data_IF_126330928357
#
_entry.id   IF_126330928357
#
_cell.length_a   1.000
_cell.length_b   1.000
_cell.length_c   1.000
_cell.angle_alpha   90.00
_cell.angle_beta   90.00
_cell.angle_gamma   90.00
#
_symmetry.space_group_name_H-M   'P 1'
#
loop_
_entity.id
_entity.type
_entity.pdbx_description
1 polymer ?
#
# COMPACT_ATOMS: atom_id res chain seq x y z
N UNK A 1 0.86 7.11 -17.49
CA UNK A 1 0.55 6.99 -15.91
C UNK A 1 0.79 5.72 -14.90
N UNK A 2 -0.05 4.65 -15.37
CA UNK A 2 0.18 3.37 -14.79
C UNK A 2 1.90 3.19 -14.63
N UNK A 3 2.42 3.31 -15.19
CA UNK A 3 3.95 3.20 -15.28
C UNK A 3 4.97 4.14 -13.82
N UNK A 4 3.79 5.04 -14.27
CA UNK A 4 4.56 6.54 -13.10
C UNK A 4 4.00 5.72 -11.62
N UNK A 5 2.74 5.23 -11.65
CA UNK A 5 2.31 5.44 -10.58
C UNK A 5 2.48 4.12 -9.37
N UNK A 6 2.78 3.13 -10.41
CA UNK A 6 3.65 1.73 -9.47
C UNK A 6 4.91 1.66 -9.87
N UNK A 7 5.53 2.93 -10.17
CA UNK A 7 7.10 2.96 -10.15
C UNK A 7 7.55 3.08 -8.72
N UNK A 8 6.90 3.45 -7.77
CA UNK A 8 7.44 3.82 -6.34
C UNK A 8 5.94 3.33 -5.66
N UNK A 9 6.34 3.37 -4.12
CA UNK A 9 4.94 2.85 -3.24
C UNK A 9 4.90 4.18 -2.65
N UNK A 10 5.24 5.11 -2.75
CA UNK A 10 4.94 6.64 -2.04
C UNK A 10 3.40 7.27 -3.13
N UNK A 11 3.49 7.14 -4.34
CA UNK A 11 2.46 7.46 -5.28
C UNK A 11 1.19 6.54 -4.61
N UNK A 12 1.06 5.36 -4.32
CA UNK A 12 -0.11 4.26 -3.50
C UNK A 12 -0.15 5.56 -2.37
N UNK A 13 0.93 5.04 -1.68
CA UNK A 13 0.84 5.80 -0.28
C UNK A 13 0.21 6.92 -0.37
N UNK A 14 1.11 7.77 -0.66
CA UNK A 14 0.16 9.32 -0.63
C UNK A 14 -1.57 9.19 -1.77
N UNK A 15 -1.64 8.83 -2.28
CA UNK A 15 -3.26 8.30 -2.66
C UNK A 15 -3.97 8.10 -1.53
N UNK A 16 -3.88 7.05 -0.97
CA UNK A 16 -4.47 6.51 0.23
C UNK A 16 -4.28 7.67 1.41
N UNK A 17 -2.98 8.37 1.74
CA UNK A 17 -2.96 9.17 2.73
C UNK A 17 -4.44 9.81 2.78
N UNK A 18 -4.31 10.51 1.33
CA UNK A 18 -5.65 11.31 1.42
C UNK A 18 -7.02 11.08 1.95
N UNK A 19 -7.08 9.93 1.53
CA UNK A 19 -8.35 9.30 2.57
C UNK A 19 -8.88 8.75 4.21
N UNK A 20 -7.80 9.74 4.52
CA UNK A 20 -7.56 10.10 6.18
C UNK A 20 -7.66 11.75 6.19
N UNK A 21 -8.46 12.00 7.45
CA UNK A 21 -8.95 13.41 6.98
C UNK A 21 -7.79 14.48 7.74
N UNK A 22 -7.08 13.69 9.14
CA UNK A 22 -5.63 14.28 9.58
C UNK A 22 -4.46 14.12 8.08
N UNK A 23 -4.67 13.60 6.94
CA UNK A 23 -3.46 13.68 5.89
C UNK A 23 -4.02 14.17 4.79
N UNK A 24 -4.49 15.48 4.70
CA UNK A 24 -4.86 15.83 3.51
C UNK A 24 -4.23 16.68 3.07
N UNK A 25 -3.28 17.65 3.79
CA UNK A 25 -1.96 19.16 3.25
C UNK A 25 -1.10 18.21 2.79
N UNK A 26 -0.57 18.88 2.01
CA UNK A 26 1.10 18.75 1.47
C UNK A 26 2.02 18.40 2.82
N UNK A 27 1.79 19.20 4.38
CA UNK A 27 2.65 19.23 4.34
C UNK A 27 2.47 18.19 5.60
N UNK A 28 0.90 17.91 6.25
CA UNK A 28 0.50 16.41 7.10
C UNK A 28 1.44 14.82 6.18
N UNK A 29 0.96 15.28 4.81
CA UNK A 29 2.03 14.32 3.73
C UNK A 29 2.90 14.08 4.00
N UNK A 30 3.71 14.97 3.71
CA UNK A 30 4.86 15.41 4.02
C UNK A 30 5.95 14.70 5.08
N UNK A 31 5.21 15.01 6.58
CA UNK A 31 5.53 14.26 8.07
C UNK A 31 5.12 12.78 8.15
N UNK A 32 4.12 12.60 7.70
CA UNK A 32 3.54 11.19 8.02
C UNK A 32 4.22 10.13 6.72
N UNK A 33 4.39 10.80 5.41
CA UNK A 33 5.66 9.28 4.94
C UNK A 33 7.08 10.03 5.06
N UNK A 34 7.53 10.82 5.84
CA UNK A 34 8.64 10.92 5.73
C UNK A 34 9.49 11.29 4.38
N UNK A 35 8.81 12.21 3.66
CA UNK A 35 8.89 13.04 2.53
C UNK A 35 9.28 13.90 2.64
N UNK A 36 9.97 14.64 1.34
CA UNK A 36 10.04 16.35 1.27
C UNK A 36 9.04 16.91 0.65
N UNK A 37 8.43 18.09 1.67
CA UNK A 37 7.46 18.60 1.01
C UNK A 37 7.68 18.67 -0.46
N UNK A 38 8.68 19.17 -1.19
CA UNK A 38 8.63 19.75 -3.04
C UNK A 38 8.26 18.16 -3.41
N UNK A 39 8.29 17.13 -3.12
CA UNK A 39 8.35 15.99 -3.33
C UNK A 39 7.11 15.33 -3.82
N UNK A 40 6.36 15.46 -2.29
CA UNK A 40 4.54 15.49 -1.99
C UNK A 40 3.95 16.42 -3.17
N UNK A 41 3.84 17.88 -3.43
CA UNK A 41 3.76 18.45 -4.20
C UNK A 41 3.42 18.07 -5.68
N UNK A 42 5.25 17.36 -6.18
CA UNK A 42 5.39 16.82 -7.14
C UNK A 42 4.42 15.69 -7.43
N UNK A 43 3.90 14.76 -6.65
CA UNK A 43 3.22 13.33 -6.54
C UNK A 43 1.75 13.91 -6.50
N UNK A 44 1.45 15.12 -5.57
CA UNK A 44 -0.03 15.28 -5.29
C UNK A 44 -0.45 16.18 -6.77
N UNK A 45 0.24 16.94 -7.55
CA UNK A 45 0.15 17.33 -8.76
C UNK A 45 -0.03 16.12 -10.08
N UNK A 46 1.11 15.01 -9.87
CA UNK A 46 0.57 13.97 -10.64
C UNK A 46 -0.32 12.93 -10.50
N UNK A 47 -1.24 12.95 -9.17
CA UNK A 47 -2.54 12.28 -8.85
C UNK A 47 -3.94 13.39 -9.13
N UNK A 48 -3.64 14.59 -9.12
CA UNK A 48 -4.15 15.46 -9.10
C UNK A 48 -4.39 15.60 -11.04
N UNK A 49 -3.70 15.84 -11.74
CA UNK A 49 -3.57 15.66 -13.01
C UNK A 49 -4.61 14.35 -13.41
N UNK A 50 -4.09 13.10 -13.05
CA UNK A 50 -4.69 11.81 -13.13
C UNK A 50 -5.80 11.43 -12.80
N UNK A 51 -6.50 12.27 -11.71
CA UNK A 51 -7.80 11.79 -11.53
C UNK A 51 -7.79 11.26 -10.22
N UNK A 52 -6.44 10.60 -9.95
CA UNK A 52 -6.61 9.73 -9.05
C UNK A 52 -6.45 10.53 -7.67
N UNK A 53 -6.46 11.18 -6.95
CA UNK A 53 -6.90 12.74 -6.85
C UNK A 53 -7.80 13.95 -6.89
N UNK A 54 -8.57 14.40 -5.91
CA UNK A 54 -9.11 15.87 -6.32
C UNK A 54 -8.64 17.14 -5.17
N UNK A 55 -8.09 18.15 -5.63
CA UNK A 55 -7.86 19.30 -4.87
C UNK A 55 -9.15 19.93 -4.28
N UNK A 56 -8.82 20.61 -3.40
CA UNK A 56 -10.11 21.23 -2.36
C UNK A 56 -9.52 21.98 -1.74
N UNK A 57 -9.19 23.38 -2.58
CA UNK A 57 -8.55 24.79 -1.42
C UNK A 57 -7.18 24.34 -1.19
N UNK A 58 -6.68 24.41 0.06
CA UNK A 58 -5.38 23.60 0.63
C UNK A 58 -4.93 22.12 1.29
N UNK A 59 -6.56 21.24 0.60
CA UNK A 59 -7.03 20.07 0.85
C UNK A 59 -6.97 19.45 -0.49
N UNK A 60 -6.45 17.71 -0.14
CA UNK A 60 -6.64 17.20 -1.11
C UNK A 60 -6.86 15.54 -0.69
N UNK A 61 -7.76 15.44 -1.59
CA UNK A 61 -8.62 14.42 -1.39
C UNK A 61 -8.63 13.10 -2.45
N UNK A 62 -8.99 11.61 -1.92
CA UNK A 62 -8.47 10.59 -2.65
C UNK A 62 -9.73 10.80 -3.59
N UNK A 63 -9.88 10.72 -5.56
CA UNK A 63 -10.44 10.77 -6.19
C UNK A 63 -10.90 9.58 -6.68
N UNK A 64 -12.31 9.38 -7.77
CA UNK A 64 -12.80 8.30 -7.93
C UNK A 64 -12.74 7.31 -8.41
N UNK A 65 -11.25 7.63 -9.15
CA UNK A 65 -10.49 6.43 -10.16
C UNK A 65 -9.99 5.46 -9.32
N UNK A 66 -10.37 4.33 -9.99
CA UNK A 66 -9.83 3.12 -9.46
C UNK A 66 -8.46 2.67 -9.96
N UNK A 67 -7.72 2.10 -9.05
CA UNK A 67 -6.17 1.83 -9.39
C UNK A 67 -5.60 0.15 -9.22
N UNK A 68 -6.40 -0.61 -9.36
CA UNK A 68 -6.57 -1.85 -9.75
C UNK A 68 -5.96 -2.05 -10.37
N UNK A 69 -4.75 -3.10 -10.74
CA UNK A 69 -3.91 -4.16 -11.40
C UNK A 69 -3.66 -5.30 -11.09
N UNK A 70 -3.96 -6.02 -12.45
CA UNK A 70 -4.18 -7.45 -12.52
C UNK A 70 -3.44 -7.85 -12.22
N UNK A 71 -3.29 -9.09 -12.27
CA UNK A 71 -1.93 -10.08 -12.48
C UNK A 71 -1.39 -10.55 -13.10
N UNK A 72 -1.81 -10.08 -14.57
CA UNK A 72 -1.28 -10.29 -16.31
C UNK A 72 -0.45 -8.82 -16.26
N UNK A 73 -0.40 -7.94 -15.60
CA UNK A 73 0.61 -7.06 -15.65
C UNK A 73 1.59 -6.91 -15.66
N UNK A 74 2.54 -6.76 -16.37
CA UNK A 74 4.02 -6.17 -16.02
C UNK A 74 4.29 -6.03 -14.83
N UNK A 75 3.57 -4.69 -14.25
CA UNK A 75 4.13 -3.83 -13.51
C UNK A 75 3.48 -4.32 -11.87
N UNK A 76 3.04 -5.68 -12.17
CA UNK A 76 2.66 -6.54 -10.54
C UNK A 76 3.71 -6.72 -9.82
N UNK A 77 4.23 -7.04 -10.33
CA UNK A 77 5.78 -7.51 -9.68
C UNK A 77 6.66 -6.03 -8.95
N UNK A 78 6.49 -5.09 -9.78
CA UNK A 78 7.23 -3.67 -9.18
C UNK A 78 6.60 -3.20 -8.00
N UNK A 79 4.80 -3.27 -8.70
CA UNK A 79 4.04 -3.03 -7.37
C UNK A 79 4.56 -4.05 -6.03
N UNK A 80 4.81 -5.08 -5.93
CA UNK A 80 5.18 -6.30 -4.43
C UNK A 80 6.22 -5.66 -4.19
N UNK A 81 7.33 -5.49 -5.55
CA UNK A 81 8.59 -5.75 -5.02
C UNK A 81 8.83 -4.31 -4.01
N UNK A 82 8.18 -2.77 -4.79
CA UNK A 82 8.33 -1.32 -4.02
C UNK A 82 7.80 -1.29 -2.62
N UNK A 83 6.40 -2.20 -1.99
CA UNK A 83 6.05 -2.52 -0.81
C UNK A 83 7.19 -3.39 0.04
N UNK A 84 7.62 -4.59 -0.13
CA UNK A 84 8.19 -5.35 0.22
C UNK A 84 9.57 -4.72 0.70
N UNK A 85 10.70 -3.30 -0.51
CA UNK A 85 11.18 -2.74 0.10
C UNK A 85 10.65 -1.69 1.04
N UNK A 86 9.57 -1.29 1.31
CA UNK A 86 9.08 -0.12 2.01
C UNK A 86 9.13 -0.69 3.59
N UNK A 87 8.53 -1.97 3.60
CA UNK A 87 8.61 -2.79 4.67
C UNK A 87 10.00 -3.27 5.27
N UNK A 88 11.15 -3.61 4.49
CA UNK A 88 12.42 -3.63 5.22
C UNK A 88 13.00 -2.58 5.17
N UNK A 89 12.85 -1.27 5.10
CA UNK A 89 13.04 -0.12 5.66
C UNK A 89 12.73 -0.07 7.27
N UNK A 90 12.05 -0.19 7.79
CA UNK A 90 11.00 -0.90 9.07
C UNK A 90 11.76 -2.09 9.87
N UNK A 91 12.48 -2.77 9.75
CA UNK A 91 12.86 -4.03 10.08
C UNK A 91 13.36 -3.93 11.47
N UNK A 92 14.68 -2.41 11.52
CA UNK A 92 14.97 -2.37 12.33
C UNK A 92 14.63 -1.28 13.65
N UNK A 93 13.21 -1.27 12.98
CA UNK A 93 12.35 -0.07 13.80
C UNK A 93 10.55 -0.21 13.64
N UNK A 94 11.00 -1.65 14.17
CA UNK A 94 9.21 -2.21 14.49
C UNK A 94 8.51 -1.99 15.24
N UNK A 95 7.44 -1.18 15.22
CA UNK A 95 6.50 -0.46 16.30
C UNK A 95 5.11 -1.90 16.92
N UNK A 96 5.45 -1.53 18.33
CA UNK A 96 4.65 -2.84 18.96
C UNK A 96 3.40 -3.43 18.29
N UNK A 97 2.83 -2.69 17.59
CA UNK A 97 1.37 -2.84 17.27
C UNK A 97 2.10 -3.24 15.68
N UNK A 98 2.89 -3.54 14.98
CA UNK A 98 3.22 -3.53 14.03
C UNK A 98 3.33 -5.27 13.71
N UNK A 99 3.35 -6.39 12.93
CA UNK A 99 3.56 -7.69 13.02
C UNK A 99 4.82 -7.59 11.74
N UNK A 100 5.71 -8.05 12.11
CA UNK A 100 6.57 -9.14 11.31
C UNK A 100 6.64 -10.52 11.34
N UNK A 101 6.80 -11.28 10.82
CA UNK A 101 6.83 -12.86 10.66
C UNK A 101 7.66 -13.17 9.98
N UNK A 102 8.64 -14.21 10.15
CA UNK A 102 9.41 -15.24 9.59
C UNK A 102 9.04 -16.32 9.80
N UNK A 103 8.55 -17.68 8.67
CA UNK A 103 8.78 -18.77 9.40
C UNK A 103 9.07 -19.71 7.82
N UNK A 104 10.65 -20.12 8.09
CA UNK A 104 11.38 -20.95 7.26
C UNK A 104 10.67 -22.24 7.77
N UNK A 105 10.08 -23.15 7.34
CA UNK A 105 9.44 -24.32 7.04
C UNK A 105 10.20 -25.53 6.58
N UNK A 106 9.63 -26.78 6.70
CA UNK A 106 10.35 -27.77 6.04
C UNK A 106 8.47 -28.81 6.21
N UNK A 107 7.37 -29.08 5.20
CA UNK A 107 6.16 -29.68 4.78
C UNK A 107 6.20 -30.57 3.83
N UNK A 108 5.08 -31.65 4.01
CA UNK A 108 4.49 -32.18 2.97
C UNK A 108 3.73 -31.07 1.82
N UNK A 109 3.81 -31.79 0.46
CA UNK A 109 3.03 -30.91 -0.35
C UNK A 109 1.52 -30.47 0.04
N UNK A 110 0.80 -31.90 0.78
CA UNK A 110 -0.83 -31.41 0.99
C UNK A 110 -0.91 -29.94 2.82
N UNK A 111 -0.14 -30.17 2.93
CA UNK A 111 0.47 -28.75 4.10
C UNK A 111 0.71 -27.73 3.39
N UNK A 112 1.28 -27.46 2.35
CA UNK A 112 1.74 -26.96 1.76
C UNK A 112 0.78 -26.15 1.21
N UNK A 113 -0.10 -26.28 0.51
CA UNK A 113 -1.51 -26.30 -0.42
C UNK A 113 -2.67 -25.75 0.70
N UNK A 114 -2.52 -26.27 2.09
CA UNK A 114 -3.69 -26.23 3.36
C UNK A 114 -3.32 -24.46 3.68
N UNK A 115 -1.96 -24.47 3.60
CA UNK A 115 -1.29 -23.34 4.41
C UNK A 115 -1.65 -22.03 3.43
N UNK A 116 -1.39 -22.33 1.87
CA UNK A 116 -2.20 -21.57 0.76
C UNK A 116 -3.62 -21.09 1.16
N UNK A 117 -4.30 -21.90 0.84
CA UNK A 117 -5.78 -21.93 1.43
C UNK A 117 -5.82 -21.01 2.26
N UNK A 118 -5.59 -21.38 3.84
CA UNK A 118 -5.69 -20.42 4.99
C UNK A 118 -5.41 -19.03 4.98
N UNK A 119 -4.18 -18.72 4.45
CA UNK A 119 -4.04 -17.25 3.63
C UNK A 119 -4.84 -16.42 2.70
N UNK A 120 -5.48 -17.14 1.51
CA UNK A 120 -6.33 -17.02 0.27
C UNK A 120 -7.85 -16.82 1.76
N UNK A 121 -8.28 -17.38 2.17
CA UNK A 121 -9.39 -16.95 3.37
C UNK A 121 -9.24 -16.08 4.31
N UNK A 122 -7.82 -16.17 4.77
CA UNK A 122 -7.35 -14.84 5.36
C UNK A 122 -7.81 -13.55 4.47
N UNK A 123 -7.13 -13.35 3.48
CA UNK A 123 -7.32 -11.88 2.51
C UNK A 123 -8.16 -11.34 2.16
N UNK A 124 -9.41 -12.76 2.07
CA UNK A 124 -10.48 -12.40 1.38
C UNK A 124 -11.44 -11.96 3.02
N UNK A 125 -11.43 -12.63 3.92
CA UNK A 125 -12.13 -11.94 5.04
C UNK A 125 -11.96 -10.62 5.36
N UNK A 126 -10.41 -10.36 5.37
CA UNK A 126 -10.05 -8.90 5.81
C UNK A 126 -10.48 -8.16 4.99
N UNK A 127 -10.14 -8.53 3.36
CA UNK A 127 -10.74 -7.38 2.52
C UNK A 127 -12.04 -7.01 2.55
N UNK A 128 -12.93 -8.16 2.74
CA UNK A 128 -14.61 -7.53 3.21
C UNK A 128 -14.55 -6.34 4.62
N UNK A 129 -14.06 -7.05 5.18
CA UNK A 129 -14.19 -5.88 6.24
C UNK A 129 -13.97 -4.89 6.15
N UNK A 130 -12.48 -4.32 5.43
CA UNK A 130 -11.95 -3.04 5.25
C UNK A 130 -13.11 -1.88 4.11
N UNK A 131 -13.62 -2.71 3.46
CA UNK A 131 -14.63 -2.13 2.68
C UNK A 131 -15.24 -1.05 3.88
N UNK A 132 -15.91 -1.33 4.53
CA UNK A 132 -16.86 -0.78 5.56
C UNK A 132 -16.21 0.15 6.65
N UNK A 133 -15.06 -0.20 6.98
CA UNK A 133 -14.01 0.76 7.47
C UNK A 133 -14.02 1.72 7.77
N UNK A 134 -13.38 2.91 9.10
CA UNK A 134 -13.11 4.59 8.16
C UNK A 134 -12.08 3.96 7.98
N UNK A 135 -11.47 5.39 7.19
CA UNK A 135 -9.89 5.75 6.91
C UNK A 135 -9.40 6.10 7.69
N UNK A 136 -8.94 5.74 9.09
CA UNK A 136 -8.10 6.70 9.95
C UNK A 136 -6.38 6.13 9.78
N UNK A 137 -6.22 5.47 9.20
CA UNK A 137 -4.72 4.91 9.39
C UNK A 137 -4.23 4.45 7.98
N UNK A 138 -2.95 4.32 7.82
CA UNK A 138 -2.32 3.54 6.90
C UNK A 138 -1.49 2.53 7.08
N UNK A 139 -1.87 1.40 6.61
CA UNK A 139 -0.93 0.63 7.04
C UNK A 139 -1.00 -0.66 5.49
N UNK A 140 -0.24 -1.76 5.41
CA UNK A 140 0.32 -2.24 4.36
C UNK A 140 0.62 -3.49 5.21
N UNK A 141 -0.16 -4.56 4.42
CA UNK A 141 -0.02 -6.30 4.72
C UNK A 141 0.93 -6.54 3.33
N UNK A 142 1.31 -7.09 3.69
CA UNK A 142 2.79 -7.94 2.42
C UNK A 142 2.43 -9.09 3.08
N UNK A 143 2.21 -10.19 2.02
CA UNK A 143 2.08 -11.49 2.36
C UNK A 143 2.70 -12.43 1.00
N UNK A 144 4.10 -13.25 1.29
CA UNK A 144 4.70 -14.40 0.77
C UNK A 144 4.37 -15.87 0.65
N UNK A 145 3.72 -16.39 -0.36
CA UNK A 145 3.96 -17.78 0.45
C UNK A 145 4.85 -18.36 -1.40
N UNK A 146 5.91 -19.07 -0.99
CA UNK A 146 6.95 -19.74 -2.19
C UNK A 146 7.54 -21.02 -1.43
N UNK A 147 7.97 -21.55 -2.73
CA UNK A 147 8.96 -22.75 -2.65
C UNK A 147 10.36 -21.84 -2.99
N UNK A 148 11.33 -22.63 -1.93
CA UNK A 148 12.98 -22.55 -1.97
C UNK A 148 13.16 -23.17 -3.06
#
# INVERSE_FOLDING_TARGET
AKATFYSRWYYSGVRLATSVESLQTPDQLASRLNLSIAHINQIIQFLVKNGLCVQEGNRVKMGPRRTHIGADSVLVGRHHLNWRMKAMTKIDNIEKDELFYTGPMALSHEMMDEVRKELVRLIERVTEKVVDSKSETLACLNLDWFKI
#
